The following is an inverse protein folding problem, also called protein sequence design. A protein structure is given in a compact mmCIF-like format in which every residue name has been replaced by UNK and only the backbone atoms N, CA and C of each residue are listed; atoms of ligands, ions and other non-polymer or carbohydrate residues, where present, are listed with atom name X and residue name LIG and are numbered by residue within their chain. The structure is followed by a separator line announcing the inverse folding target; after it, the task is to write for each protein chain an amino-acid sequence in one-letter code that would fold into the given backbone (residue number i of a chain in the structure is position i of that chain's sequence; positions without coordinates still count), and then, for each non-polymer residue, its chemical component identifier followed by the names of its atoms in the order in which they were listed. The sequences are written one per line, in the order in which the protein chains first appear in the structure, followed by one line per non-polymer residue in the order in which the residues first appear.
data_IF_424432925160
#
_entry.id   IF_424432925160
#
_cell.length_a   1.000
_cell.length_b   1.000
_cell.length_c   1.000
_cell.angle_alpha   90.00
_cell.angle_beta   90.00
_cell.angle_gamma   90.00
#
_symmetry.space_group_name_H-M   'P 1'
#
loop_
_entity.id
_entity.type
_entity.pdbx_description
1 polymer ?
#
# COMPACT_ATOMS: atom_id res chain seq x y z
N UNK A 1 0.09 -3.30 -18.16
CA UNK A 1 -1.13 -3.13 -16.90
C UNK A 1 -2.54 -2.56 -17.27
N UNK A 2 -3.54 -3.15 -16.59
CA UNK A 2 -4.17 -2.50 -16.81
C UNK A 2 -4.80 -0.97 -16.11
N UNK A 3 -5.08 -0.56 -16.55
CA UNK A 3 -5.60 1.02 -15.88
C UNK A 3 -7.39 0.89 -15.31
N UNK A 4 -7.17 1.80 -14.02
CA UNK A 4 -8.26 1.53 -13.35
C UNK A 4 -9.56 2.56 -13.73
N UNK A 5 -10.58 2.45 -14.57
CA UNK A 5 -11.84 3.28 -14.58
C UNK A 5 -12.52 4.33 -13.73
N UNK A 6 -12.00 3.70 -12.16
CA UNK A 6 -12.78 4.22 -11.14
C UNK A 6 -11.92 5.32 -10.88
N UNK A 7 -10.51 5.02 -11.41
CA UNK A 7 -9.83 6.12 -10.73
C UNK A 7 -9.56 6.93 -11.54
N UNK A 8 -9.72 6.68 -13.06
CA UNK A 8 -9.88 7.76 -14.09
C UNK A 8 -11.19 8.56 -13.60
N UNK A 9 -12.03 8.27 -13.40
CA UNK A 9 -13.24 8.91 -13.02
C UNK A 9 -13.24 9.80 -11.99
N UNK A 10 -12.34 9.34 -10.69
CA UNK A 10 -12.16 10.26 -9.67
C UNK A 10 -11.01 11.34 -10.06
N UNK A 11 -10.11 11.23 -11.03
CA UNK A 11 -9.07 12.24 -11.71
C UNK A 11 -9.93 13.55 -12.31
N UNK A 12 -11.28 12.74 -13.52
CA UNK A 12 -11.98 13.46 -13.69
C UNK A 12 -13.15 15.04 -13.26
N UNK A 13 -12.96 14.36 -11.27
CA UNK A 13 -13.29 14.76 -10.45
C UNK A 13 -12.52 16.33 -10.03
N UNK A 14 -11.28 15.80 -9.97
CA UNK A 14 -10.12 17.32 -10.03
C UNK A 14 -10.31 18.23 -11.35
N UNK A 15 -9.90 17.44 -12.62
CA UNK A 15 -9.77 17.76 -13.72
C UNK A 15 -11.09 18.82 -14.22
N UNK A 16 -12.02 18.61 -13.65
CA UNK A 16 -13.47 19.63 -13.32
C UNK A 16 -13.30 21.02 -12.75
N UNK A 17 -12.47 20.88 -12.23
CA UNK A 17 -12.46 22.34 -11.16
C UNK A 17 -10.97 22.96 -11.65
N UNK A 18 -10.32 22.68 -12.78
CA UNK A 18 -8.93 23.31 -13.32
C UNK A 18 -9.66 24.22 -14.92
N UNK A 19 -8.91 25.19 -14.87
CA UNK A 19 -9.08 25.86 -16.18
C UNK A 19 -8.20 24.63 -17.61
N UNK A 20 -9.16 24.92 -18.45
CA UNK A 20 -8.72 24.12 -19.39
C UNK A 20 -7.41 24.35 -20.19
N UNK A 21 -6.77 23.77 -20.38
CA UNK A 21 -5.56 23.78 -20.61
C UNK A 21 -3.96 24.80 -20.00
N UNK A 22 -4.62 24.52 -18.57
CA UNK A 22 -3.38 24.84 -17.66
C UNK A 22 -2.58 24.04 -17.68
N UNK A 23 -1.67 24.39 -17.04
CA UNK A 23 -0.87 23.17 -16.59
C UNK A 23 -0.47 21.71 -16.02
N UNK A 24 -1.38 22.20 -14.84
CA UNK A 24 -1.93 21.30 -13.49
C UNK A 24 -3.36 20.74 -14.89
N UNK A 25 -4.21 21.27 -15.08
CA UNK A 25 -5.05 20.46 -16.32
C UNK A 25 -4.29 19.37 -17.45
N UNK A 26 -3.34 19.60 -17.69
CA UNK A 26 -2.63 18.81 -18.59
C UNK A 26 -1.54 17.84 -17.68
N UNK A 27 -1.38 18.02 -16.61
CA UNK A 27 -0.52 17.33 -15.43
C UNK A 27 -1.81 16.17 -15.18
N UNK A 28 -2.68 16.97 -14.92
CA UNK A 28 -3.98 15.54 -14.06
C UNK A 28 -4.38 14.86 -14.90
N UNK A 29 -4.44 15.73 -16.74
CA UNK A 29 -4.84 14.37 -18.17
C UNK A 29 -4.39 12.94 -17.89
N UNK A 30 -3.03 13.42 -17.90
CA UNK A 30 -1.81 11.83 -17.70
C UNK A 30 -2.22 11.14 -16.80
N UNK A 31 -2.56 11.59 -15.46
CA UNK A 31 -3.16 10.65 -14.64
C UNK A 31 -4.05 9.88 -14.37
N UNK A 32 -4.89 9.85 -15.66
CA UNK A 32 -6.14 9.24 -16.44
C UNK A 32 -5.84 7.69 -16.82
N UNK A 33 -4.00 7.96 -17.44
CA UNK A 33 -4.12 6.43 -17.87
C UNK A 33 -3.20 5.49 -17.21
N UNK A 34 -2.36 6.01 -15.87
CA UNK A 34 -1.89 5.40 -15.11
C UNK A 34 -2.60 4.23 -14.19
N UNK A 35 -1.87 2.99 -14.78
CA UNK A 35 -2.41 2.05 -13.58
C UNK A 35 -2.28 2.20 -12.39
N UNK A 36 -3.45 1.84 -11.58
CA UNK A 36 -3.37 1.88 -10.00
C UNK A 36 -3.95 0.69 -9.57
N UNK A 37 -3.83 0.34 -8.37
CA UNK A 37 -4.14 -0.95 -8.01
C UNK A 37 -6.42 -0.80 -7.14
N UNK A 38 -6.78 -1.78 -7.63
CA UNK A 38 -8.32 -1.36 -6.81
C UNK A 38 -8.16 -2.11 -5.43
N UNK A 39 -8.61 -1.70 -4.62
CA UNK A 39 -8.70 -1.20 -3.18
C UNK A 39 -10.12 -2.26 -3.06
N UNK A 40 -10.00 -3.88 -2.40
CA UNK A 40 -11.60 -4.33 -1.63
C UNK A 40 -11.96 -4.19 -0.10
N UNK A 41 -12.04 -3.02 0.12
CA UNK A 41 -11.55 -2.93 1.28
C UNK A 41 -13.46 -2.54 2.49
N UNK A 42 -14.00 -4.05 1.78
CA UNK A 42 -14.81 -4.21 2.53
C UNK A 42 -15.98 -5.07 1.09
N UNK A 43 -16.60 -5.79 1.74
CA UNK A 43 -18.01 -6.87 1.06
C UNK A 43 -18.40 -6.26 0.34
N UNK A 44 -19.36 -5.01 0.17
CA UNK A 44 -19.63 -4.17 -0.74
C UNK A 44 -18.87 -4.06 -1.84
N UNK A 45 -17.59 -4.11 -2.13
CA UNK A 45 -16.58 -3.96 -3.26
C UNK A 45 -16.49 -5.16 -4.03
N UNK A 46 -16.94 -6.17 -3.27
CA UNK A 46 -17.04 -7.12 -4.32
C UNK A 46 -17.75 -6.82 -5.08
N UNK A 47 -19.23 -6.46 -5.19
CA UNK A 47 -20.72 -6.46 -5.61
C UNK A 47 -20.19 -5.06 -6.62
N UNK A 48 -19.90 -4.03 -6.23
CA UNK A 48 -19.75 -2.54 -6.47
C UNK A 48 -21.01 -1.88 -6.37
N UNK A 49 -21.19 -0.93 -7.52
CA UNK A 49 -22.24 0.09 -7.45
C UNK A 49 -22.90 0.77 -6.24
N UNK A 50 -24.40 0.76 -6.14
CA UNK A 50 -24.26 2.26 -5.12
C UNK A 50 -23.73 1.54 -3.93
N UNK A 51 -23.81 0.75 -3.22
CA UNK A 51 -23.16 0.01 -2.00
C UNK A 51 -21.88 0.89 -1.89
N UNK A 52 -21.26 0.75 -2.92
CA UNK A 52 -19.94 0.98 -3.16
C UNK A 52 -19.10 2.33 -3.72
N UNK A 53 -20.31 3.27 -3.54
CA UNK A 53 -20.66 4.57 -4.15
C UNK A 53 -20.11 4.91 -5.47
N UNK A 54 -21.09 4.10 -6.20
CA UNK A 54 -21.03 3.50 -7.56
C UNK A 54 -19.65 3.55 -8.10
N UNK A 55 -18.72 2.68 -7.63
CA UNK A 55 -17.74 2.03 -8.22
C UNK A 55 -17.93 0.63 -8.62
N UNK A 56 -17.09 0.57 -9.40
CA UNK A 56 -17.31 -1.55 -10.07
C UNK A 56 -16.73 -1.97 -9.30
N UNK A 57 -17.32 -3.25 -9.43
CA UNK A 57 -17.03 -4.89 -8.51
C UNK A 57 -16.15 -5.26 -9.24
N UNK A 58 -15.21 -6.17 -8.25
CA UNK A 58 -14.44 -7.14 -8.66
C UNK A 58 -14.73 -7.59 -10.08
N UNK A 59 -15.44 -8.25 -10.29
CA UNK A 59 -15.90 -8.62 -11.99
C UNK A 59 -15.95 -7.81 -13.01
N UNK A 60 -16.92 -6.91 -12.59
CA UNK A 60 -16.50 -5.77 -13.47
C UNK A 60 -15.38 -5.01 -13.95
N UNK A 61 -13.92 -5.27 -12.89
CA UNK A 61 -13.28 -4.41 -13.26
C UNK A 61 -12.15 -5.82 -14.10
N UNK A 62 -12.59 -7.30 -14.02
CA UNK A 62 -12.10 -8.05 -14.45
C UNK A 62 -12.47 -8.24 -16.34
N UNK A 63 -13.74 -7.68 -16.01
CA UNK A 63 -14.25 -7.47 -17.71
C UNK A 63 -13.37 -6.28 -18.53
N UNK A 64 -13.54 -5.34 -17.57
CA UNK A 64 -12.87 -4.40 -18.36
C UNK A 64 -11.16 -4.63 -18.45
N UNK A 65 -10.38 -4.96 -18.05
CA UNK A 65 -9.19 -6.05 -18.20
C UNK A 65 -9.01 -6.36 -19.44
N UNK A 66 -9.96 -7.22 -19.60
CA UNK A 66 -10.18 -8.46 -20.68
C UNK A 66 -10.19 -7.22 -21.90
N UNK A 67 -11.02 -6.22 -21.80
CA UNK A 67 -11.38 -5.30 -22.52
C UNK A 67 -10.06 -4.57 -23.21
N UNK A 68 -9.48 -3.99 -22.11
CA UNK A 68 -8.53 -3.71 -22.62
C UNK A 68 -6.99 -4.55 -22.95
N UNK A 69 -7.37 -5.94 -22.66
CA UNK A 69 -6.28 -6.69 -22.95
C UNK A 69 -6.53 -6.75 -24.63
N UNK A 70 -7.93 -7.03 -25.02
CA UNK A 70 -8.25 -6.97 -26.27
C UNK A 70 -7.91 -6.19 -27.32
N UNK A 71 -7.90 -4.71 -26.83
CA UNK A 71 -7.56 -3.72 -27.73
C UNK A 71 -5.56 -3.11 -27.60
N UNK A 72 -5.21 -3.94 -26.63
CA UNK A 72 -4.02 -4.22 -26.92
C UNK A 72 -3.21 -5.08 -27.87
N UNK A 73 -3.71 -5.96 -28.02
CA UNK A 73 -3.30 -6.88 -29.06
C UNK A 73 -3.45 -8.53 -28.34
N UNK A 74 -3.75 -8.57 -27.54
CA UNK A 74 -4.70 -9.99 -26.63
C UNK A 74 -2.97 -10.26 -25.87
N UNK A 75 -1.66 -8.59 -25.25
CA UNK A 75 -0.69 -8.84 -25.06
C UNK A 75 -1.32 -9.58 -23.34
N UNK A 76 -0.38 -10.13 -22.63
CA UNK A 76 -0.59 -10.27 -21.38
C UNK A 76 -0.59 -9.19 -20.46
N UNK A 77 -1.88 -9.57 -19.82
CA UNK A 77 -2.63 -8.06 -18.96
C UNK A 77 -2.31 -8.45 -17.69
N UNK A 78 -1.73 -7.68 -16.59
CA UNK A 78 -2.04 -7.77 -15.19
C UNK A 78 -3.06 -7.11 -14.41
N UNK A 79 -4.06 -7.17 -13.89
CA UNK A 79 -4.86 -6.52 -12.92
C UNK A 79 -4.12 -6.86 -11.49
N UNK A 80 -4.06 -5.70 -10.72
CA UNK A 80 -3.60 -5.77 -9.21
C UNK A 80 -4.92 -5.10 -8.30
N UNK A 81 -4.78 -6.09 -7.17
CA UNK A 81 -6.12 -6.20 -6.25
C UNK A 81 -5.72 -6.15 -4.70
N UNK A 82 -6.05 -5.24 -3.87
CA UNK A 82 -6.03 -5.01 -2.91
C UNK A 82 -6.87 -5.72 -1.92
N UNK A 83 -6.60 -6.90 -1.37
CA UNK A 83 -7.48 -7.47 -0.34
C UNK A 83 -6.91 -7.15 0.92
N UNK A 84 -8.15 -6.26 1.55
CA UNK A 84 -7.87 -5.38 2.50
C UNK A 84 -9.50 -5.14 3.46
N UNK A 85 -9.65 -6.47 4.16
CA UNK A 85 -11.15 -6.39 4.85
C UNK A 85 -11.03 -7.24 6.32
N UNK A 86 -9.69 -7.19 6.46
CA UNK A 86 -9.59 -8.44 8.15
C UNK A 86 -10.32 -8.04 9.00
N UNK A 87 -10.68 -8.34 10.23
CA UNK A 87 -11.44 -8.37 11.29
C UNK A 87 -10.72 -7.25 11.87
N UNK A 88 -11.31 -6.15 12.68
CA UNK A 88 -10.44 -5.43 13.22
C UNK A 88 -8.87 -4.87 12.72
N UNK A 89 -9.11 -4.73 11.56
CA UNK A 89 -7.94 -4.37 10.18
C UNK A 89 -7.51 -2.60 11.00
N UNK A 90 -6.13 -2.42 10.71
CA UNK A 90 -5.49 -1.27 10.57
C UNK A 90 -5.70 -1.03 12.63
N UNK A 91 -5.31 -1.88 13.05
CA UNK A 91 -5.86 -1.85 15.06
C UNK A 91 -4.91 -1.26 15.51
N UNK A 92 -3.64 -0.76 14.74
CA UNK A 92 -2.84 0.56 15.42
C UNK A 92 -3.53 1.54 14.90
N UNK A 93 -3.69 1.94 14.02
CA UNK A 93 -4.51 3.80 13.52
C UNK A 93 -6.17 3.20 13.07
N UNK A 94 -6.88 4.68 13.92
CA UNK A 94 -8.27 4.67 13.51
C UNK A 94 -8.57 4.93 12.24
N UNK A 95 -7.82 5.51 11.40
CA UNK A 95 -8.82 6.19 10.26
C UNK A 95 -9.35 5.23 9.10
N UNK A 96 -8.25 3.87 9.29
CA UNK A 96 -8.33 2.82 7.95
C UNK A 96 -9.62 1.75 8.46
N UNK A 97 -9.80 1.58 9.58
CA UNK A 97 -10.78 0.86 10.27
C UNK A 97 -12.11 0.00 9.24
N UNK A 98 -11.75 -1.22 9.40
CA UNK A 98 -12.96 -1.68 8.78
C UNK A 98 -14.72 -2.04 9.26
N UNK A 99 -15.32 -2.77 8.48
CA UNK A 99 -16.59 -2.70 8.99
C UNK A 99 -16.50 -4.27 9.64
N UNK A 100 -15.56 -5.21 9.88
CA UNK A 100 -16.13 -6.66 10.07
C UNK A 100 -14.95 -6.42 11.66
N UNK A 101 -15.88 -6.93 12.59
CA UNK A 101 -15.25 -7.01 14.18
C UNK A 101 -15.11 -8.75 14.47
N UNK A 102 -14.40 -8.99 14.86
CA UNK A 102 -13.56 -10.33 15.68
C UNK A 102 -14.70 -10.81 16.67
N UNK A 103 -14.79 -9.82 17.35
CA UNK A 103 -15.60 -10.37 19.14
C UNK A 103 -16.91 -10.57 18.22
N UNK A 104 -18.23 -9.77 16.81
CA UNK A 104 -18.92 -10.48 16.27
C UNK A 104 -19.04 -11.12 15.28
N UNK A 105 -18.06 -12.48 15.05
CA UNK A 105 -17.90 -13.28 13.78
C UNK A 105 -17.38 -13.11 12.75
N UNK A 106 -16.71 -12.05 12.92
CA UNK A 106 -16.06 -11.05 12.09
C UNK A 106 -14.76 -12.03 10.99
N UNK A 107 -14.34 -13.38 11.42
CA UNK A 107 -13.46 -14.01 10.51
C UNK A 107 -14.44 -14.78 9.70
N UNK A 108 -15.24 -15.46 10.77
CA UNK A 108 -15.92 -16.08 9.81
C UNK A 108 -16.61 -15.47 8.85
N UNK A 109 -17.56 -14.56 8.33
CA UNK A 109 -17.62 -13.35 7.76
C UNK A 109 -16.45 -13.48 6.50
N UNK A 110 -15.33 -13.15 7.31
CA UNK A 110 -14.20 -12.64 6.29
C UNK A 110 -14.01 -13.53 5.15
N UNK A 111 -14.13 -15.18 5.56
CA UNK A 111 -13.53 -16.01 4.78
C UNK A 111 -14.84 -16.40 3.82
N UNK A 112 -15.99 -16.53 4.80
CA UNK A 112 -17.09 -16.91 3.88
C UNK A 112 -17.44 -16.22 2.69
N UNK A 113 -17.80 -14.61 3.29
CA UNK A 113 -18.75 -13.75 2.47
C UNK A 113 -17.69 -12.84 2.03
N UNK A 114 -16.37 -12.99 1.76
CA UNK A 114 -15.31 -12.31 1.14
C UNK A 114 -14.31 -13.03 0.43
N UNK A 115 -13.45 -13.61 1.25
CA UNK A 115 -12.35 -14.51 0.75
C UNK A 115 -12.50 -15.76 -0.40
N UNK A 116 -13.76 -16.44 0.03
CA UNK A 116 -14.59 -17.53 -0.81
C UNK A 116 -14.73 -16.86 -1.71
N UNK A 117 -16.02 -15.85 -1.85
CA UNK A 117 -16.48 -15.09 -2.98
C UNK A 117 -15.35 -14.62 -3.87
N UNK A 118 -14.21 -13.98 -3.71
CA UNK A 118 -12.93 -13.61 -4.45
C UNK A 118 -12.41 -14.38 -5.09
N UNK A 119 -12.30 -16.01 -4.42
CA UNK A 119 -11.25 -17.12 -4.80
C UNK A 119 -12.26 -17.60 -6.08
N UNK A 120 -13.82 -17.73 -5.98
CA UNK A 120 -14.76 -17.87 -6.94
C UNK A 120 -14.75 -17.08 -8.05
N UNK A 121 -14.95 -15.95 -7.69
CA UNK A 121 -14.69 -14.83 -8.91
C UNK A 121 -13.05 -15.01 -9.83
N UNK A 122 -12.07 -15.25 -9.17
CA UNK A 122 -11.02 -14.80 -9.62
C UNK A 122 -10.65 -16.29 -10.20
N UNK A 123 -11.06 -17.50 -9.57
CA UNK A 123 -11.47 -19.06 -10.65
C UNK A 123 -12.07 -18.94 -11.70
N UNK A 124 -12.96 -18.03 -11.97
CA UNK A 124 -13.32 -18.48 -13.40
C UNK A 124 -13.03 -18.33 -14.60
N UNK A 125 -13.08 -19.38 -15.31
CA UNK A 125 -12.73 -19.18 -16.69
C UNK A 125 -11.89 -18.56 -17.47
N UNK A 126 -13.12 -17.41 -17.62
CA UNK A 126 -12.69 -16.48 -18.39
C UNK A 126 -11.66 -15.56 -18.37
N UNK A 127 -10.95 -15.71 -16.60
CA UNK A 127 -10.17 -14.87 -16.44
C UNK A 127 -8.69 -15.48 -16.77
N UNK A 128 -8.73 -16.69 -16.72
CA UNK A 128 -7.50 -17.30 -16.70
C UNK A 128 -6.43 -16.65 -17.85
N UNK A 129 -6.74 -16.11 -18.82
CA UNK A 129 -5.95 -15.20 -19.32
C UNK A 129 -5.18 -13.91 -18.80
N UNK A 130 -5.69 -13.29 -17.92
CA UNK A 130 -5.07 -11.92 -16.96
C UNK A 130 -4.67 -12.68 -16.00
N UNK A 131 -2.81 -11.69 -15.80
CA UNK A 131 -2.26 -12.15 -14.41
C UNK A 131 -2.72 -11.28 -13.41
N UNK A 132 -3.77 -11.76 -12.31
CA UNK A 132 -3.93 -11.40 -11.07
C UNK A 132 -2.86 -10.97 -10.35
N UNK A 133 -2.61 -9.97 -9.80
CA UNK A 133 -1.51 -9.36 -8.25
C UNK A 133 -2.42 -9.64 -7.34
N UNK A 134 -2.61 -9.86 -5.96
CA UNK A 134 -3.20 -9.61 -4.87
C UNK A 134 -1.96 -9.29 -3.81
N UNK A 135 -2.46 -8.34 -3.32
CA UNK A 135 -1.72 -7.48 -2.30
C UNK A 135 -2.55 -7.77 -0.87
N UNK A 136 -2.09 -8.22 0.05
CA UNK A 136 -2.47 -9.07 1.04
C UNK A 136 -2.67 -8.60 2.14
N UNK A 137 -3.62 -8.00 2.33
CA UNK A 137 -4.21 -7.24 4.06
C UNK A 137 -3.09 -6.47 4.25
N UNK A 138 -2.65 -5.19 3.92
CA UNK A 138 -2.12 -3.87 4.42
C UNK A 138 -2.09 -3.97 5.74
N UNK A 139 -0.95 -3.71 6.27
CA UNK A 139 -0.64 -3.39 7.59
C UNK A 139 -1.30 -4.17 8.62
N UNK A 140 -1.19 -5.56 8.26
CA UNK A 140 -1.80 -6.65 9.32
C UNK A 140 -0.59 -7.15 10.06
N UNK A 141 0.10 -8.19 9.37
CA UNK A 141 1.07 -8.33 9.93
C UNK A 141 2.35 -7.67 10.52
N UNK A 142 2.65 -6.78 9.76
CA UNK A 142 3.67 -5.89 10.36
C UNK A 142 2.92 -5.42 11.85
N UNK A 143 2.08 -5.25 11.86
CA UNK A 143 1.49 -4.89 13.47
C UNK A 143 1.40 -5.66 14.11
N UNK A 144 1.15 -7.49 14.18
CA UNK A 144 1.99 -8.16 14.97
C UNK A 144 3.20 -8.49 15.19
N UNK A 145 3.83 -7.82 14.52
CA UNK A 145 5.38 -7.15 14.90
C UNK A 145 6.02 -6.49 16.05
N UNK A 146 5.36 -5.43 15.73
CA UNK A 146 5.62 -4.08 16.72
C UNK A 146 4.63 -3.61 17.88
N UNK A 147 3.25 -3.86 17.28
CA UNK A 147 2.40 -3.90 18.10
C UNK A 147 1.10 -4.33 19.07
N UNK A 148 1.93 -5.53 18.74
CA UNK A 148 1.34 -6.67 19.77
C UNK A 148 1.23 -6.61 20.86
N UNK A 149 2.45 -6.11 21.37
CA UNK A 149 3.03 -6.29 22.87
C UNK A 149 2.50 -4.90 23.82
N UNK A 150 1.67 -3.98 22.83
CA UNK A 150 1.61 -2.35 23.31
C UNK A 150 0.48 -2.16 24.12
N UNK A 151 0.02 -3.18 25.19
CA UNK A 151 -1.08 -3.32 25.91
C UNK A 151 -2.17 -1.78 26.15
N UNK A 152 -0.95 -0.57 26.69
CA UNK A 152 -1.46 0.14 27.08
C UNK A 152 -1.83 1.22 25.76
N UNK A 153 -1.62 1.17 24.31
CA UNK A 153 -1.54 1.96 23.54
C UNK A 153 -1.82 1.48 22.61
N UNK A 154 -2.04 0.22 22.06
CA UNK A 154 -2.67 -0.21 20.94
C UNK A 154 -3.65 -1.87 21.44
N UNK A 155 -4.56 -1.93 21.86
CA UNK A 155 -5.01 -2.60 23.28
C UNK A 155 -6.18 -3.65 22.05
N UNK A 156 -6.13 -2.94 21.19
CA UNK A 156 -6.73 -3.66 19.58
C UNK A 156 -6.07 -4.73 18.89
N UNK A 157 -5.02 -4.06 18.73
CA UNK A 157 -3.51 -5.49 18.20
C UNK A 157 -3.35 -6.06 19.43
N UNK A 158 -2.83 -6.29 20.57
CA UNK A 158 -2.69 -7.00 21.28
C UNK A 158 -4.37 -8.06 21.63
N UNK A 159 -5.40 -7.80 21.61
CA UNK A 159 -6.52 -8.59 21.41
C UNK A 159 -6.24 -9.40 19.76
N UNK A 160 -6.12 -9.09 18.63
CA UNK A 160 -5.99 -9.55 17.43
C UNK A 160 -4.80 -10.70 17.40
N UNK A 161 -3.45 -10.22 17.99
CA UNK A 161 -2.51 -10.94 18.21
C UNK A 161 -3.04 -12.41 19.04
N UNK A 162 -3.82 -11.65 20.35
CA UNK A 162 -4.15 -13.13 21.06
C UNK A 162 -5.50 -13.97 20.67
N UNK A 163 -6.16 -13.13 19.93
CA UNK A 163 -7.14 -14.18 19.11
C UNK A 163 -6.15 -14.42 17.58
N UNK A 164 -5.02 -14.09 17.51
CA UNK A 164 -4.64 -15.08 16.72
C UNK A 164 -5.13 -14.30 14.78
N UNK A 165 -5.91 -12.97 15.32
CA UNK A 165 -7.14 -12.83 13.85
C UNK A 165 -6.46 -12.35 12.72
N UNK A 166 -5.03 -11.80 12.55
CA UNK A 166 -4.44 -11.66 11.64
C UNK A 166 -3.53 -12.88 10.99
N UNK A 167 -2.87 -13.62 11.62
CA UNK A 167 -2.49 -14.83 10.57
C UNK A 167 -3.41 -15.78 10.40
N UNK A 168 -4.28 -16.07 11.47
CA UNK A 168 -5.43 -16.67 10.48
C UNK A 168 -6.06 -16.43 9.33
N UNK A 169 -6.40 -15.21 9.13
CA UNK A 169 -7.21 -14.56 7.67
C UNK A 169 -6.12 -14.81 6.87
N UNK A 170 -4.87 -13.86 7.18
CA UNK A 170 -3.81 -13.72 5.99
C UNK A 170 -3.47 -15.39 5.45
N UNK A 171 -3.47 -16.25 6.49
CA UNK A 171 -3.28 -17.64 6.39
C UNK A 171 -3.90 -18.51 5.32
N UNK A 172 -5.87 -18.25 5.44
CA UNK A 172 -6.90 -18.76 5.00
C UNK A 172 -7.01 -18.13 3.09
N UNK A 173 -6.49 -16.57 3.13
CA UNK A 173 -6.71 -16.03 2.15
C UNK A 173 -5.34 -16.82 1.16
N UNK A 174 -4.38 -16.86 1.90
CA UNK A 174 -3.12 -17.44 1.00
C UNK A 174 -3.45 -18.67 0.47
N UNK A 175 -4.19 -19.78 1.42
CA UNK A 175 -4.16 -21.14 0.68
C UNK A 175 -5.26 -21.22 -0.10
N UNK A 176 -6.23 -20.28 -0.10
CA UNK A 176 -7.20 -20.30 -1.01
C UNK A 176 -6.89 -19.89 -2.30
N UNK A 177 -6.43 -18.26 -2.63
CA UNK A 177 -5.58 -18.16 -3.82
C UNK A 177 -4.46 -19.00 -4.41
N UNK A 178 -3.64 -19.85 -3.84
CA UNK A 178 -2.64 -20.67 -4.13
C UNK A 178 -3.10 -21.83 -4.96
N UNK A 179 -4.52 -21.99 -4.71
CA UNK A 179 -4.69 -22.87 -5.70
C UNK A 179 -5.16 -22.69 -7.51
N UNK A 180 -4.78 -20.68 -7.51
CA UNK A 180 -5.33 -20.59 -8.65
C UNK A 180 -3.90 -20.40 -9.50
N UNK A 181 -3.73 -20.97 -10.70
CA UNK A 181 -2.50 -20.30 -11.22
C UNK A 181 -2.16 -18.96 -11.88
N UNK A 182 -2.92 -18.44 -12.26
CA UNK A 182 -2.89 -16.75 -12.81
C UNK A 182 -3.07 -16.14 -11.82
N UNK A 183 -2.72 -16.51 -10.25
CA UNK A 183 -2.82 -15.47 -9.21
C UNK A 183 -1.54 -15.37 -8.56
N UNK A 184 -1.26 -14.06 -8.08
CA UNK A 184 0.73 -13.97 -7.98
C UNK A 184 0.03 -12.63 -6.61
N UNK A 185 0.36 -13.59 -5.32
CA UNK A 185 0.21 -13.17 -4.16
C UNK A 185 1.57 -12.66 -3.53
N UNK A 186 1.30 -11.29 -2.91
CA UNK A 186 2.16 -10.35 -2.31
C UNK A 186 1.64 -10.23 -0.76
N UNK A 187 2.34 -10.24 0.28
CA UNK A 187 1.91 -10.00 1.71
C UNK A 187 2.47 -8.59 1.73
N UNK A 188 2.26 -7.77 2.77
CA UNK A 188 2.74 -6.61 3.15
C UNK A 188 3.57 -6.85 4.43
N UNK A 189 4.74 -6.29 3.59
CA UNK A 189 5.67 -6.02 4.70
C UNK A 189 6.39 -4.81 5.17
N UNK A 190 5.54 -3.83 5.12
CA UNK A 190 5.63 -2.41 5.42
C UNK A 190 6.27 -1.55 4.92
N UNK A 191 7.15 -0.93 5.71
CA UNK A 191 8.34 0.18 4.49
C UNK A 191 9.57 0.05 5.63
N UNK A 192 10.33 0.90 5.32
CA UNK A 192 11.85 1.06 5.67
C UNK A 192 11.82 1.85 6.79
N UNK A 193 10.60 2.57 6.95
CA UNK A 193 10.57 3.71 8.39
C UNK A 193 9.36 2.77 9.33
N UNK A 194 9.17 1.38 9.20
CA UNK A 194 8.54 0.55 10.22
C UNK A 194 9.58 -0.51 10.69
N UNK A 195 9.37 -0.81 9.71
CA UNK A 195 10.27 -2.56 9.62
C UNK A 195 12.01 -2.34 9.56
N UNK A 196 11.89 -1.24 9.03
CA UNK A 196 13.76 -1.45 8.60
C UNK A 196 14.90 -1.48 9.81
N UNK A 197 14.65 -1.06 10.31
CA UNK A 197 15.56 -1.35 12.21
C UNK A 197 16.25 -2.74 12.15
N UNK A 198 16.85 -2.89 12.39
CA UNK A 198 18.04 -4.06 12.55
C UNK A 198 16.73 -5.57 12.89
N UNK A 199 16.54 -5.56 14.47
CA UNK A 199 15.92 -5.65 15.50
C UNK A 199 14.30 -6.13 14.48
N UNK A 200 13.67 -5.28 14.23
CA UNK A 200 11.83 -5.20 13.89
C UNK A 200 12.30 -5.94 12.20
N UNK A 201 13.52 -6.02 11.82
CA UNK A 201 13.66 -6.49 10.27
C UNK A 201 13.70 -8.07 10.85
N UNK A 202 14.77 -8.50 11.41
CA UNK A 202 15.05 -9.93 12.48
C UNK A 202 13.68 -10.76 12.64
N UNK A 203 13.04 -10.15 13.62
CA UNK A 203 11.62 -10.25 13.87
C UNK A 203 10.76 -10.46 12.76
N UNK A 204 10.52 -9.66 11.68
CA UNK A 204 9.82 -9.83 10.47
C UNK A 204 10.14 -11.06 9.66
N UNK A 205 11.59 -11.26 9.38
CA UNK A 205 12.15 -12.48 8.56
C UNK A 205 12.28 -14.05 9.22
N UNK A 206 12.16 -14.36 11.20
CA UNK A 206 11.68 -15.23 11.70
C UNK A 206 10.05 -15.19 11.52
N UNK A 207 8.95 -14.11 12.06
CA UNK A 207 7.34 -14.30 11.90
C UNK A 207 7.02 -14.63 10.66
N UNK A 208 7.17 -13.75 9.52
CA UNK A 208 6.79 -14.28 8.00
C UNK A 208 6.98 -15.50 7.53
N UNK A 209 8.50 -16.32 7.95
CA UNK A 209 8.49 -17.60 8.00
C UNK A 209 7.91 -18.62 8.77
N UNK A 210 7.83 -18.27 10.12
CA UNK A 210 6.78 -18.73 10.64
C UNK A 210 5.42 -19.13 9.95
N UNK A 211 4.69 -17.55 9.79
CA UNK A 211 3.29 -17.80 9.24
C UNK A 211 3.26 -18.55 7.84
N UNK A 212 4.19 -17.89 6.96
CA UNK A 212 4.16 -19.01 5.23
C UNK A 212 3.80 -20.10 5.36
N UNK A 213 4.98 -20.87 6.20
CA UNK A 213 4.95 -21.88 6.54
C UNK A 213 3.71 -22.47 7.25
N UNK A 214 3.11 -22.06 8.01
CA UNK A 214 1.77 -22.21 8.71
C UNK A 214 0.65 -22.45 7.60
N UNK A 215 0.38 -21.86 6.74
CA UNK A 215 -0.21 -22.16 5.09
C UNK A 215 -0.05 -23.76 4.91
N UNK A 216 0.78 -24.25 4.32
CA UNK A 216 1.05 -25.39 3.85
C UNK A 216 2.52 -26.16 4.26
N UNK A 217 3.22 -25.76 4.76
CA UNK A 217 4.47 -25.91 4.63
C UNK A 217 5.81 -25.47 3.86
N UNK A 218 5.16 -24.79 2.78
CA UNK A 218 6.05 -24.41 1.61
C UNK A 218 6.37 -22.67 1.53
N UNK A 219 7.54 -22.40 1.74
CA UNK A 219 7.78 -20.93 1.35
C UNK A 219 7.38 -20.31 0.05
N UNK A 220 7.30 -21.09 -1.26
CA UNK A 220 6.75 -20.90 -2.25
C UNK A 220 5.57 -20.65 -2.88
N UNK A 221 4.34 -20.92 -1.67
CA UNK A 221 3.23 -20.64 -2.04
C UNK A 221 3.09 -19.01 -1.71
N UNK A 222 3.90 -18.41 -1.82
CA UNK A 222 3.26 -16.50 -2.09
C UNK A 222 4.56 -15.98 -3.24
N UNK A 223 4.21 -15.11 -4.13
CA UNK A 223 4.74 -15.22 -5.12
C UNK A 223 6.38 -13.89 -4.45
N UNK A 224 5.92 -12.89 -3.46
CA UNK A 224 6.96 -11.68 -2.42
C UNK A 224 6.28 -10.99 -1.76
N UNK A 225 6.72 -10.02 -1.39
CA UNK A 225 6.17 -9.28 -0.66
C UNK A 225 6.22 -7.59 -1.09
N UNK A 226 4.97 -7.24 -0.84
CA UNK A 226 5.07 -5.77 -1.15
C UNK A 226 5.46 -4.90 0.00
N UNK A 227 6.07 -3.77 -0.37
CA UNK A 227 6.68 -2.47 0.49
C UNK A 227 5.93 -1.11 0.54
N UNK A 228 6.10 -0.41 1.45
CA UNK A 228 5.52 1.42 1.26
C UNK A 228 4.04 1.07 0.71
N UNK A 229 3.28 0.63 1.07
CA UNK A 229 1.85 0.52 0.70
C UNK A 229 0.86 1.69 1.42
N UNK A 230 0.44 2.28 0.79
CA UNK A 230 -0.03 3.43 1.35
C UNK A 230 0.81 4.65 1.84
N UNK A 231 2.32 4.34 1.68
CA UNK A 231 2.95 5.18 2.86
C UNK A 231 3.89 6.24 1.45
N UNK A 232 4.70 7.21 2.04
CA UNK A 232 5.52 8.04 1.58
C UNK A 232 7.19 7.65 1.67
N UNK A 233 7.24 6.60 1.77
CA UNK A 233 9.00 6.36 2.35
C UNK A 233 9.82 6.43 0.86
N UNK A 234 10.75 7.10 0.74
CA UNK A 234 11.61 7.34 -0.88
C UNK A 234 11.48 5.97 -1.09
N UNK A 235 11.53 5.88 -2.43
CA UNK A 235 12.23 5.02 -3.35
C UNK A 235 14.13 4.55 -3.08
N UNK A 236 14.42 5.94 -2.64
CA UNK A 236 15.79 6.19 -2.98
C UNK A 236 16.43 7.50 -2.13
N UNK A 237 17.08 7.61 -1.15
CA UNK A 237 17.99 8.72 -0.73
C UNK A 237 19.49 8.90 -1.07
N UNK A 238 19.33 9.37 -2.63
CA UNK A 238 20.44 9.20 -3.21
C UNK A 238 21.64 9.86 -3.28
N UNK A 239 21.70 10.48 -1.60
CA UNK A 239 22.84 11.27 -0.84
C UNK A 239 23.17 10.54 -0.27
N UNK A 240 22.94 9.33 0.02
CA UNK A 240 22.72 8.45 1.70
C UNK A 240 23.35 6.77 1.51
N UNK A 241 24.00 6.25 2.47
CA UNK A 241 24.65 4.59 2.01
C UNK A 241 23.75 4.27 3.33
N UNK A 242 23.35 4.45 4.52
CA UNK A 242 22.62 3.98 5.60
C UNK A 242 24.34 3.72 6.29
N UNK A 243 25.30 4.52 6.35
CA UNK A 243 26.19 4.25 7.52
C UNK A 243 25.63 4.51 8.81
N UNK A 244 27.16 4.57 9.28
CA UNK A 244 26.60 4.98 11.56
C UNK A 244 26.33 6.41 11.61
N UNK A 245 26.81 7.18 10.61
CA UNK A 245 27.06 8.52 10.93
C UNK A 245 25.34 9.45 10.20
N UNK A 246 25.00 8.77 9.04
CA UNK A 246 23.06 8.54 8.90
C UNK A 246 22.59 7.97 9.75
N UNK A 247 23.03 6.90 9.96
CA UNK A 247 21.27 6.32 10.85
C UNK A 247 21.57 7.26 12.48
N UNK A 248 22.45 7.42 12.78
CA UNK A 248 22.75 8.10 14.20
C UNK A 248 21.78 9.65 13.78
N UNK A 249 21.51 10.07 13.33
CA UNK A 249 20.89 11.04 12.55
C UNK A 249 18.95 11.07 13.23
N UNK A 250 18.78 12.39 14.16
CA UNK A 250 17.64 12.10 14.67
C UNK A 250 16.47 11.84 14.15
N UNK A 251 16.57 11.73 12.38
CA UNK A 251 15.63 11.29 11.94
C UNK A 251 15.36 9.81 11.30
N UNK A 252 16.71 9.34 11.45
CA UNK A 252 16.72 8.15 10.84
C UNK A 252 16.62 6.97 12.35
N UNK A 253 17.22 7.41 13.51
CA UNK A 253 16.86 6.85 14.47
C UNK A 253 17.93 5.63 14.61
N UNK A 254 18.76 5.35 14.01
CA UNK A 254 19.98 3.87 14.37
C UNK A 254 19.25 3.56 13.13
N UNK A 255 17.89 3.67 12.22
CA UNK A 255 17.54 2.78 11.05
C UNK A 255 18.49 2.94 9.97
N UNK A 256 18.82 1.93 9.41
CA UNK A 256 20.12 1.21 8.66
C UNK A 256 19.35 1.28 7.33
N UNK A 257 17.89 1.06 7.20
CA UNK A 257 17.04 1.28 5.94
C UNK A 257 16.82 2.50 5.67
N UNK A 258 17.03 3.20 4.76
CA UNK A 258 17.20 4.90 4.96
C UNK A 258 15.65 5.10 3.63
N UNK A 259 15.52 4.06 2.40
CA UNK A 259 14.79 4.24 1.94
C UNK A 259 14.36 2.25 1.43
N UNK A 260 13.51 2.72 0.45
CA UNK A 260 12.74 1.66 0.07
C UNK A 260 13.94 0.30 -0.69
N UNK A 261 14.47 0.88 -1.26
CA UNK A 261 15.75 0.06 -1.98
C UNK A 261 16.69 -0.93 -0.96
N UNK A 262 16.67 0.38 -0.29
CA UNK A 262 17.90 -0.38 1.06
C UNK A 262 17.16 -1.32 1.98
N UNK A 263 16.17 -1.03 2.28
CA UNK A 263 15.24 -1.94 2.92
C UNK A 263 14.90 -3.14 2.18
N UNK A 264 14.43 -3.31 0.94
CA UNK A 264 14.41 -4.90 -0.15
C UNK A 264 15.23 -5.09 0.19
N UNK A 265 16.72 -4.73 -0.09
CA UNK A 265 18.10 -5.35 -0.25
C UNK A 265 18.56 -5.91 0.58
N UNK A 266 18.66 -5.43 2.06
CA UNK A 266 19.04 -6.08 3.36
C UNK A 266 17.72 -7.28 3.57
N UNK A 267 16.43 -7.33 3.61
CA UNK A 267 15.40 -7.84 3.89
C UNK A 267 15.03 -9.32 3.07
N UNK A 268 15.58 -8.97 1.91
CA UNK A 268 15.62 -10.29 0.83
C UNK A 268 17.10 -11.29 1.49
N UNK A 269 18.29 -10.53 1.41
CA UNK A 269 19.01 -11.22 1.85
C UNK A 269 18.60 -12.23 3.16
N UNK A 270 18.57 -11.58 3.91
CA UNK A 270 17.69 -12.19 5.43
C UNK A 270 16.66 -12.97 5.41
N UNK A 271 15.99 -12.88 4.06
CA UNK A 271 15.13 -13.64 4.10
C UNK A 271 15.01 -14.97 2.82
N UNK A 272 16.21 -15.25 2.48
CA UNK A 272 16.61 -16.08 1.35
C UNK A 272 17.61 -17.03 2.74
N UNK A 273 18.30 -16.30 3.43
CA UNK A 273 19.04 -16.68 4.66
C UNK A 273 18.07 -17.69 5.19
N UNK A 274 17.26 -17.39 5.58
CA UNK A 274 16.26 -18.03 6.30
C UNK A 274 15.42 -19.58 5.86
N UNK A 275 16.01 -19.26 4.38
CA UNK A 275 14.78 -20.13 3.56
C UNK A 275 13.97 -20.10 2.50
N UNK A 276 13.51 -18.74 2.56
CA UNK A 276 12.66 -18.18 1.66
C UNK A 276 13.73 -18.81 -0.36
N UNK A 277 12.87 -18.86 -1.05
CA UNK A 277 13.19 -19.03 -2.10
C UNK A 277 14.34 -18.35 -2.87
N UNK A 278 15.20 -18.25 -3.36
CA UNK A 278 16.06 -16.98 -4.56
C UNK A 278 15.43 -16.41 -5.43
N UNK A 279 14.08 -17.05 -5.95
CA UNK A 279 12.67 -16.05 -6.88
C UNK A 279 11.97 -15.31 -5.86
N UNK A 280 12.23 -15.38 -4.16
CA UNK A 280 11.27 -14.56 -3.95
C UNK A 280 11.45 -12.51 -4.19
N UNK A 281 10.34 -12.29 -4.74
CA UNK A 281 10.45 -10.98 -5.54
C UNK A 281 9.35 -10.08 -4.31
N UNK A 282 9.43 -8.77 -5.08
CA UNK A 282 8.74 -7.25 -4.41
C UNK A 282 7.93 -6.60 -5.33
N UNK A 283 7.15 -5.80 -4.86
CA UNK A 283 6.80 -4.96 -5.59
C UNK A 283 6.93 -3.79 -4.85
N UNK A 284 7.30 -2.67 -5.01
CA UNK A 284 7.19 -1.38 -4.49
C UNK A 284 5.95 -0.37 -4.26
N UNK A 285 5.16 -0.22 -3.38
CA UNK A 285 4.13 1.07 -4.00
C UNK A 285 4.97 2.35 -4.01
N UNK A 286 5.14 2.90 -5.36
CA UNK A 286 5.71 4.76 -5.52
C UNK A 286 4.65 5.51 -5.83
N UNK A 287 3.00 5.26 -5.33
CA UNK A 287 1.74 6.45 -5.61
C UNK A 287 2.54 7.72 -5.26
N UNK A 288 3.32 7.54 -4.43
CA UNK A 288 3.42 9.09 -3.09
C UNK A 288 4.60 9.39 -2.79
N UNK A 289 5.91 8.79 -3.02
CA UNK A 289 6.99 8.81 -2.53
C UNK A 289 8.07 9.03 -3.38
N UNK A 290 7.33 10.57 -4.17
CA UNK A 290 8.65 10.71 -5.13
C UNK A 290 8.76 12.29 -4.69
N UNK A 291 8.94 12.87 -3.70
CA UNK A 291 9.33 13.86 -3.26
C UNK A 291 10.20 14.82 -3.80
N UNK A 292 9.36 15.75 -5.34
CA UNK A 292 10.19 16.46 -6.16
C UNK A 292 9.70 17.74 -6.03
N UNK A 293 9.19 18.28 -4.85
CA UNK A 293 8.89 19.74 -4.78
C UNK A 293 10.38 20.56 -5.09
N UNK A 294 9.84 21.92 -4.79
CA UNK A 294 10.94 22.95 -4.93
C UNK A 294 12.62 22.86 -4.01
N UNK A 295 12.00 22.49 -3.25
CA UNK A 295 12.71 21.99 -1.93
C UNK A 295 13.86 20.50 -2.15
N UNK A 296 13.13 20.16 -3.04
CA UNK A 296 14.34 18.93 -3.14
C UNK A 296 15.70 18.93 -3.32
N UNK A 297 16.19 18.97 -2.42
CA UNK A 297 17.87 18.58 -2.89
C UNK A 297 18.44 18.30 -4.15
N UNK A 298 19.77 18.75 -4.70
CA UNK A 298 19.89 18.39 -5.54
C UNK A 298 21.20 17.82 -5.53
N UNK A 299 21.93 17.73 -4.10
CA UNK A 299 23.61 17.70 -3.47
C UNK A 299 23.08 17.38 -2.12
N UNK A 300 24.22 16.84 -1.81
CA UNK A 300 24.62 17.10 -0.65
C UNK A 300 25.06 18.32 0.19
N UNK A 301 24.37 18.58 0.94
CA UNK A 301 24.43 19.77 1.69
C UNK A 301 25.23 20.18 2.92
N UNK A 302 25.85 19.20 3.45
CA UNK A 302 26.88 19.06 4.50
C UNK A 302 25.76 18.66 5.75
N UNK A 303 24.78 18.34 5.66
CA UNK A 303 24.29 17.65 7.00
C UNK A 303 22.79 16.80 6.35
N UNK A 304 22.70 15.90 6.72
CA UNK A 304 21.54 15.13 7.00
C UNK A 304 20.24 15.77 6.49
N UNK A 305 19.88 16.23 7.18
CA UNK A 305 18.66 17.12 7.22
C UNK A 305 18.36 17.87 6.03
N UNK A 306 19.40 18.89 5.47
CA UNK A 306 19.29 19.56 4.55
C UNK A 306 19.17 18.35 3.10
N UNK A 307 20.25 17.38 3.58
CA UNK A 307 20.40 16.92 2.13
C UNK A 307 19.05 15.61 2.03
N UNK A 308 18.38 15.35 2.99
CA UNK A 308 17.33 14.19 2.89
C UNK A 308 15.85 14.63 1.88
N UNK A 309 15.54 13.83 1.14
CA UNK A 309 14.30 14.52 0.24
C UNK A 309 13.17 13.92 0.87
N UNK A 310 13.24 12.99 1.89
CA UNK A 310 12.03 13.22 2.68
C UNK A 310 11.96 13.88 3.62
N UNK A 311 10.78 15.11 3.44
CA UNK A 311 10.43 16.75 4.45
C UNK A 311 9.86 16.33 5.28
N UNK A 312 9.34 14.77 5.97
CA UNK A 312 8.85 14.91 6.89
C UNK A 312 8.97 14.89 7.78
N UNK A 313 9.04 15.55 9.49
CA UNK A 313 9.37 16.36 10.60
C UNK A 313 9.83 14.69 11.43
N UNK A 314 8.79 13.68 11.13
CA UNK A 314 9.26 12.27 11.57
C UNK A 314 8.87 11.08 10.46
N UNK A 315 9.55 10.18 10.35
CA UNK A 315 9.33 9.35 9.06
C UNK A 315 8.19 7.67 9.51
N UNK A 316 7.46 8.25 10.74
CA UNK A 316 6.32 7.62 11.14
C UNK A 316 5.45 8.39 10.98
N UNK A 317 5.25 9.28 10.27
CA UNK A 317 4.35 10.20 9.92
C UNK A 317 3.45 9.60 8.76
N UNK A 318 2.59 9.66 8.96
CA UNK A 318 1.63 8.61 7.58
C UNK A 318 0.42 9.25 6.72
N UNK A 319 -0.35 10.07 7.71
CA UNK A 319 -1.55 10.62 6.80
C UNK A 319 -1.44 11.49 6.27
N UNK A 320 -1.79 11.68 4.90
CA UNK A 320 -1.92 12.60 4.24
C UNK A 320 -0.62 13.63 4.01
N UNK A 321 0.68 13.33 3.47
CA UNK A 321 1.93 13.49 3.95
C UNK A 321 2.06 15.54 3.26
N UNK A 322 2.18 16.49 3.79
CA UNK A 322 2.30 17.24 2.92
C UNK A 322 3.56 17.48 2.04
N UNK A 323 4.00 18.12 1.01
CA UNK A 323 5.28 18.31 0.35
C UNK A 323 5.48 16.69 -0.40
N UNK A 324 4.95 15.71 0.03
CA UNK A 324 5.32 14.26 -0.94
C UNK A 324 4.49 14.50 -2.81
N UNK A 325 5.17 13.53 -3.54
CA UNK A 325 4.64 14.28 -4.93
C UNK A 325 4.26 12.26 -5.07
N UNK A 326 3.84 12.47 -6.29
CA UNK A 326 3.47 11.27 -6.93
C UNK A 326 5.09 10.54 -7.74
N UNK A 327 5.31 9.14 -6.57
CA UNK A 327 6.82 8.76 -7.65
C UNK A 327 6.83 8.28 -8.61
N UNK A 328 7.93 7.15 -9.12
CA UNK A 328 7.94 6.35 -10.40
C UNK A 328 6.30 5.87 -10.71
N UNK A 329 6.30 5.91 -12.11
CA UNK A 329 5.20 5.22 -12.90
C UNK A 329 5.33 3.66 -12.70
N UNK A 330 4.40 3.14 -12.65
CA UNK A 330 4.50 1.63 -12.34
C UNK A 330 4.78 1.47 -14.06
N UNK A 331 5.89 0.55 -13.72
CA UNK A 331 6.55 -0.52 -14.52
C UNK A 331 6.82 -2.07 -14.29
N UNK A 332 7.47 -2.46 -14.80
CA UNK A 332 7.43 -3.99 -14.25
C UNK A 332 9.52 -4.66 -14.89
N UNK A 333 9.71 -4.93 -14.01
CA UNK A 333 11.13 -5.31 -13.93
C UNK A 333 12.29 -3.88 -13.87
N UNK A 334 11.85 -2.96 -13.03
CA UNK A 334 12.27 -1.47 -12.91
C UNK A 334 13.55 -1.52 -12.87
N UNK A 335 14.53 -2.02 -12.67
CA UNK A 335 15.86 -1.88 -11.88
C UNK A 335 16.71 -3.64 -11.94
N UNK A 336 17.40 -3.64 -13.47
CA UNK A 336 17.79 -4.68 -13.98
C UNK A 336 19.45 -5.19 -12.44
N UNK A 337 19.75 -4.41 -11.84
CA UNK A 337 20.90 -4.52 -11.08
C UNK A 337 19.81 -5.22 -10.00
N UNK A 338 18.12 -4.94 -9.66
CA UNK A 338 17.39 -5.60 -8.17
C UNK A 338 17.00 -6.40 -9.19
N UNK A 339 16.96 -7.67 -10.10
CA UNK A 339 15.93 -8.67 -11.02
C UNK A 339 15.31 -9.00 -9.93
N UNK A 340 15.19 -9.00 -8.81
CA UNK A 340 14.06 -8.93 -7.75
C UNK A 340 12.85 -8.19 -7.52
N UNK A 341 12.92 -7.30 -7.89
CA UNK A 341 12.00 -6.19 -7.62
C UNK A 341 10.94 -6.33 -9.38
N UNK A 342 9.87 -7.19 -8.58
CA UNK A 342 9.00 -7.34 -10.17
C UNK A 342 8.17 -6.04 -10.56
N UNK A 343 8.11 -5.34 -9.69
CA UNK A 343 7.63 -3.99 -10.58
C UNK A 343 7.67 -2.81 -9.27
N UNK A 344 7.82 -1.44 -10.02
CA UNK A 344 6.99 -0.43 -9.26
C UNK A 344 5.59 -0.23 -9.41
N UNK A 345 4.45 0.23 -8.36
CA UNK A 345 3.69 -0.11 -8.69
C UNK A 345 2.99 1.23 -8.41
N UNK A 346 2.02 1.76 -8.33
CA UNK A 346 1.12 2.73 -7.26
C UNK A 346 -0.40 2.08 -7.21
N UNK A 347 0.13 1.33 -5.84
CA UNK A 347 -0.72 0.35 -5.28
C UNK A 347 -1.92 0.90 -4.44
N UNK A 348 -1.53 2.26 -4.00
CA UNK A 348 -2.63 2.82 -3.60
C UNK A 348 -2.91 4.30 -4.60
N UNK A 349 -3.82 4.62 -5.39
CA UNK A 349 -3.92 5.54 -5.75
C UNK A 349 -3.90 6.97 -5.68
N UNK A 350 -3.27 7.79 -6.15
CA UNK A 350 -2.31 8.95 -5.48
C UNK A 350 -4.22 9.69 -5.66
N UNK A 351 -4.49 10.40 -5.02
CA UNK A 351 -5.53 11.49 -4.39
C UNK A 351 -6.12 10.65 -3.37
N UNK A 352 -6.54 9.96 -3.35
CA UNK A 352 -7.31 8.50 -2.20
C UNK A 352 -6.79 9.39 -0.59
N UNK A 353 -7.65 9.84 0.05
CA UNK A 353 -6.96 10.30 1.61
C UNK A 353 -6.86 9.09 2.55
N UNK A 354 -5.88 9.00 3.30
CA UNK A 354 -5.27 8.40 4.16
C UNK A 354 -6.56 8.57 5.47
N UNK A 355 -7.20 9.39 5.67
CA UNK A 355 -8.30 9.80 7.08
C UNK A 355 -8.35 11.20 7.26
N UNK A 356 -9.37 11.37 7.59
CA UNK A 356 -10.03 12.86 8.10
C UNK A 356 -9.36 13.72 8.97
N UNK A 357 -9.00 15.28 8.45
CA UNK A 357 -8.45 16.32 9.35
C UNK A 357 -9.30 16.52 10.26
N UNK A 358 -10.73 15.64 9.92
CA UNK A 358 -11.63 16.26 10.79
C UNK A 358 -11.68 15.85 12.65
N UNK A 359 -10.99 16.10 13.39
CA UNK A 359 -11.18 16.10 14.75
C UNK A 359 -12.52 16.13 15.78
N UNK A 360 -13.43 16.37 14.76
CA UNK A 360 -14.83 15.94 15.54
C UNK A 360 -15.43 14.40 15.03
N UNK A 361 -15.17 13.79 13.81
CA UNK A 361 -15.25 12.59 13.49
C UNK A 361 -15.01 11.41 14.64
N UNK A 362 -14.98 11.41 15.69
CA UNK A 362 -14.66 10.16 16.68
C UNK A 362 -15.67 9.34 17.00
N UNK A 363 -16.84 9.09 16.21
CA UNK A 363 -17.35 7.87 15.85
C UNK A 363 -17.09 7.63 14.42
N UNK A 364 -16.93 5.95 14.92
CA UNK A 364 -17.28 4.85 13.52
C UNK A 364 -18.25 5.35 12.19
N UNK A 365 -17.56 5.54 11.10
CA UNK A 365 -18.54 5.66 10.07
C UNK A 365 -19.46 4.19 9.55
N UNK A 366 -20.11 3.87 8.18
CA UNK A 366 -21.11 2.96 7.90
C UNK A 366 -19.61 2.04 7.91
N UNK A 367 -18.38 2.43 6.88
CA UNK A 367 -17.75 1.61 6.82
C UNK A 367 -16.58 1.53 7.52
N UNK A 368 -16.78 2.15 9.33
CA UNK A 368 -15.47 1.28 10.03
C UNK A 368 -14.71 2.41 10.40
N UNK A 369 -14.90 4.05 9.44
CA UNK A 369 -13.72 4.95 9.53
C UNK A 369 -14.10 5.77 10.64
N UNK A 370 -12.51 6.61 10.67
CA UNK A 370 -13.29 7.83 12.06
C UNK A 370 -11.69 8.45 12.01
N UNK A 371 -11.51 9.59 12.86
CA UNK A 371 -10.59 10.63 13.19
C UNK A 371 -9.14 9.62 13.89
N UNK A 372 -8.36 9.65 13.31
CA UNK A 372 -7.38 9.56 13.98
C UNK A 372 -5.87 10.76 13.93
N UNK A 373 -5.62 10.94 15.50
CA UNK A 373 -5.08 12.41 15.34
C UNK A 373 -3.70 12.50 14.33
N UNK A 374 -2.74 11.36 14.17
CA UNK A 374 -1.81 11.32 12.95
C UNK A 374 -2.64 12.28 11.67
N UNK A 375 -3.80 12.33 11.42
CA UNK A 375 -4.44 13.21 10.24
C UNK A 375 -4.73 14.31 10.56
N UNK A 376 -4.64 15.01 12.31
CA UNK A 376 -5.28 15.87 12.63
C UNK A 376 -4.28 17.05 12.43
N UNK A 377 -4.68 18.32 12.99
CA UNK A 377 -3.43 19.62 13.44
C UNK A 377 -2.75 19.28 14.28
N UNK A 378 -2.43 18.77 15.26
CA UNK A 378 -1.38 18.16 15.69
C UNK A 378 -0.33 17.57 14.80
N UNK A 379 -0.20 16.86 14.08
CA UNK A 379 0.72 16.37 13.10
C UNK A 379 0.68 17.21 12.27
N UNK A 380 2.05 18.07 11.76
CA UNK A 380 2.35 18.87 11.22
C UNK A 380 2.68 18.62 9.90
N UNK A 381 2.98 17.19 9.62
CA UNK A 381 3.10 17.41 8.34
C UNK A 381 1.71 16.52 7.85
N UNK A 382 0.54 16.17 8.65
CA UNK A 382 -0.57 16.05 7.97
C UNK A 382 -1.28 17.25 6.93
N UNK A 383 -1.91 16.94 5.98
CA UNK A 383 -2.48 18.26 4.86
C UNK A 383 -3.97 18.41 5.90
N UNK A 384 -4.30 19.42 5.48
CA UNK A 384 -5.85 19.58 6.69
C UNK A 384 -6.69 19.97 5.35
N UNK A 385 -7.81 19.51 5.76
CA UNK A 385 -9.36 19.82 5.11
C UNK A 385 -9.57 18.00 4.27
N UNK A 386 -8.82 17.49 4.77
CA UNK A 386 -8.99 15.92 4.24
C UNK A 386 -10.24 15.39 4.70
N UNK A 387 -10.72 14.69 3.62
CA UNK A 387 -11.83 13.65 3.90
C UNK A 387 -11.30 12.56 4.62
N UNK A 388 -12.41 11.72 4.85
CA UNK A 388 -12.54 10.10 5.34
C UNK A 388 -11.61 9.83 4.22
N UNK A 389 -10.69 8.63 4.83
CA UNK A 389 -9.87 7.40 4.31
C UNK A 389 -10.56 6.80 2.95
N UNK A 390 -10.01 6.63 2.19
CA UNK A 390 -9.96 6.44 0.41
C UNK A 390 -11.22 7.27 -0.26
N UNK A 391 -11.59 8.27 0.32
CA UNK A 391 -12.35 9.72 -0.63
C UNK A 391 -11.14 10.13 -1.28
N UNK A 392 -12.05 10.50 -2.17
CA UNK A 392 -10.85 11.95 -3.11
C UNK A 392 -10.63 12.94 -2.10
N UNK A 393 -9.10 13.34 -2.73
CA UNK A 393 -9.20 14.50 -1.53
C UNK A 393 -7.96 15.25 -2.73
N UNK A 394 -9.12 16.24 -3.41
CA UNK A 394 -8.13 17.00 -4.20
C UNK A 394 -6.89 17.68 -4.18
N UNK A 395 -6.99 18.27 -2.96
CA UNK A 395 -5.62 19.19 -2.66
C UNK A 395 -4.96 18.54 -2.56
N UNK A 396 -4.50 17.29 -2.24
CA UNK A 396 -3.63 16.55 -2.17
C UNK A 396 -3.35 15.76 -3.49
N UNK A 397 -3.53 15.52 -4.39
CA UNK A 397 -3.85 15.21 -5.31
C UNK A 397 -3.07 15.71 -6.54
N UNK A 398 -3.64 17.13 -6.50
CA UNK A 398 -2.97 18.41 -7.03
C UNK A 398 -1.04 18.23 -6.33
N UNK A 399 -1.13 18.64 -5.21
CA UNK A 399 0.04 18.81 -4.29
C UNK A 399 1.01 17.53 -4.80
N UNK A 400 0.72 15.94 -5.05
CA UNK A 400 1.22 15.15 -5.55
C UNK A 400 1.63 15.43 -6.81
N UNK A 401 0.72 15.51 -7.53
CA UNK A 401 1.27 16.18 -9.04
C UNK A 401 2.22 17.03 -9.68
N UNK A 402 2.05 18.10 -8.56
CA UNK A 402 2.97 19.58 -8.60
C UNK A 402 4.50 18.93 -8.16
N UNK A 403 4.35 17.95 -6.60
CA UNK A 403 5.73 17.87 -6.39
C UNK A 403 6.40 16.73 -7.14
N UNK A 404 5.66 15.99 -8.26
CA UNK A 404 5.72 14.44 -9.13
C UNK A 404 7.81 14.54 -8.99
N UNK A 405 7.96 13.58 -8.70
CA UNK A 405 9.66 12.75 -9.21
C UNK A 405 9.67 11.60 -9.37
N UNK A 406 9.93 11.15 -10.46
CA UNK A 406 10.50 12.06 -11.44
C UNK A 406 9.28 12.28 -12.07
N UNK A 407 9.38 13.77 -12.42
CA UNK A 407 8.41 14.52 -13.15
C UNK A 407 7.33 14.27 -13.94
N UNK A 408 5.92 14.23 -13.89
CA UNK A 408 4.83 14.19 -15.28
C UNK A 408 5.25 14.88 -16.42
N UNK A 409 6.13 14.28 -17.46
CA UNK A 409 6.39 15.17 -18.82
C UNK A 409 5.25 15.09 -19.83
#
# INVERSE_FOLDING_TARGET
MYVNPDYAAEVDTSLSRLTAGSADALAVTKMKSIPTGVWIDRIAAIDGGTANGGRLGVEAHLQAALAQQSAAGNKPMTVTFVVYDLPDRDCAASASNGELKAATGGMATYKSSYIDRLYGIFGKDAYKSLRIVLVIEPDSLPNMITNAGQTAYKPVCVAAASANTYVEGVQYAVRKFSALTNVYQYLDIAHSAWLGWDNNRAAAVSKYREWVLGVNGNLNVIRGFVTNVANYTPLDEPYFDGTDAIAQDSFYQWNRAIDEQTYIDKLRTEMVAAGFPSTLSFIIDTGRNGWGGPTRPLAWNGTVWNSKIDLRSDRGNWCNVKNSGVGARPVASPDASRSYIDAYFWVKGPGESDGTSDSTATTPDAEGKQFDVMCGSSNVDALQSAPMAGHWFHNQFLMLIRNAYPKLN
#
